data_IF_816144152153
#
_entry.id   IF_816144152153
#
_cell.length_a   1.000
_cell.length_b   1.000
_cell.length_c   1.000
_cell.angle_alpha   90.00
_cell.angle_beta   90.00
_cell.angle_gamma   90.00
#
_symmetry.space_group_name_H-M   'P 1'
#
loop_
_entity.id
_entity.type
_entity.pdbx_description
1 polymer ?
#
# COMPACT_ATOMS: atom_id res chain seq x y z
N UNK A 1 -50.24 -6.04 67.86
CA UNK A 1 -50.49 -7.34 66.61
C UNK A 1 -49.82 -7.10 65.35
N UNK A 2 -48.06 -7.19 65.89
CA UNK A 2 -47.47 -8.89 65.02
C UNK A 2 -47.31 -8.37 63.86
N UNK A 3 -45.84 -8.33 63.55
CA UNK A 3 -44.86 -8.33 62.37
C UNK A 3 -45.47 -9.39 60.98
N UNK A 4 -45.12 -9.21 59.89
CA UNK A 4 -44.25 -9.81 58.96
C UNK A 4 -43.08 -9.02 58.25
N UNK A 5 -41.62 -8.45 58.53
CA UNK A 5 -40.36 -9.61 57.53
C UNK A 5 -40.40 -8.50 56.59
N UNK A 6 -39.35 -8.29 56.80
CA UNK A 6 -38.38 -7.30 55.51
C UNK A 6 -37.35 -8.02 55.24
N UNK A 7 -37.50 -8.67 53.58
CA UNK A 7 -36.38 -9.06 53.41
C UNK A 7 -35.19 -8.13 52.46
N UNK A 8 -34.05 -8.26 53.36
CA UNK A 8 -33.23 -6.96 52.16
C UNK A 8 -32.62 -8.07 51.59
N UNK A 9 -32.59 -7.56 50.44
CA UNK A 9 -31.32 -8.05 49.22
C UNK A 9 -30.72 -6.73 49.19
N UNK A 10 -29.40 -6.95 49.51
CA UNK A 10 -28.26 -6.23 49.78
C UNK A 10 -27.79 -6.38 48.48
N UNK A 11 -28.27 -5.82 47.32
CA UNK A 11 -26.83 -5.69 45.63
C UNK A 11 -25.31 -4.65 46.08
N UNK A 12 -24.88 -5.66 46.12
CA UNK A 12 -23.41 -5.10 46.69
C UNK A 12 -22.80 -5.15 45.26
N UNK A 13 -22.72 -3.81 44.61
CA UNK A 13 -22.07 -3.56 43.56
C UNK A 13 -20.52 -4.16 43.68
N UNK A 14 -20.38 -5.10 43.00
CA UNK A 14 -19.31 -5.73 42.75
C UNK A 14 -18.47 -4.71 42.05
N UNK A 15 -17.18 -5.00 42.24
CA UNK A 15 -16.17 -4.22 41.10
C UNK A 15 -15.87 -4.78 40.52
N UNK A 16 -15.63 -4.60 38.84
CA UNK A 16 -14.90 -5.25 38.10
C UNK A 16 -13.39 -5.37 38.59
N UNK A 17 -12.79 -7.38 38.51
CA UNK A 17 -11.46 -7.78 38.63
C UNK A 17 -10.36 -6.85 37.65
N UNK A 18 -9.21 -6.49 38.39
CA UNK A 18 -8.28 -6.33 37.88
C UNK A 18 -7.59 -6.99 36.58
N UNK A 19 -7.31 -6.38 35.49
CA UNK A 19 -7.01 -6.93 34.17
C UNK A 19 -5.28 -8.30 34.79
N UNK A 20 -4.83 -7.95 35.30
CA UNK A 20 -3.40 -9.37 36.14
C UNK A 20 -4.60 -10.00 37.09
N UNK A 21 -5.55 -9.93 37.27
CA UNK A 21 -6.94 -11.33 37.99
C UNK A 21 -7.58 -12.16 36.85
N UNK A 22 -7.29 -11.90 35.46
CA UNK A 22 -8.08 -11.83 34.75
C UNK A 22 -6.82 -12.83 33.36
N UNK A 23 -5.75 -12.32 33.58
CA UNK A 23 -4.49 -13.09 32.80
C UNK A 23 -3.89 -14.24 33.38
N UNK A 24 -4.38 -14.57 35.11
CA UNK A 24 -4.11 -15.77 35.69
C UNK A 24 -5.48 -17.06 35.73
N UNK A 25 -6.41 -16.77 34.75
CA UNK A 25 -7.47 -17.51 35.02
C UNK A 25 -7.11 -18.67 33.25
N UNK A 26 -6.41 -17.88 32.49
CA UNK A 26 -6.33 -18.59 31.55
C UNK A 26 -5.02 -19.11 31.24
N UNK A 27 -4.40 -19.49 32.17
CA UNK A 27 -3.30 -19.80 32.13
C UNK A 27 -3.39 -21.59 32.73
N UNK A 28 -4.64 -22.14 33.12
CA UNK A 28 -5.07 -23.41 33.85
C UNK A 28 -6.11 -24.05 33.04
N UNK A 29 -6.60 -24.09 31.61
CA UNK A 29 -7.56 -24.68 30.80
C UNK A 29 -7.25 -25.53 29.58
N UNK A 30 -6.22 -26.39 29.62
CA UNK A 30 -5.44 -27.06 28.52
C UNK A 30 -6.08 -28.11 28.98
N UNK A 31 -7.42 -28.53 28.28
CA UNK A 31 -7.78 -30.64 28.35
C UNK A 31 -9.26 -30.42 28.20
N UNK A 32 -10.37 -30.34 27.11
CA UNK A 32 -11.80 -30.86 26.99
C UNK A 32 -11.78 -31.43 25.48
N UNK A 33 -12.55 -32.80 25.97
CA UNK A 33 -12.62 -33.27 24.95
C UNK A 33 -13.69 -33.09 23.75
N UNK A 34 -13.94 -33.23 22.24
CA UNK A 34 -15.13 -32.65 21.50
C UNK A 34 -16.50 -34.21 21.84
N UNK A 35 -17.60 -33.38 22.34
CA UNK A 35 -18.91 -33.78 22.41
C UNK A 35 -19.76 -33.37 21.27
N UNK A 36 -20.26 -33.89 20.66
CA UNK A 36 -21.31 -33.59 19.57
C UNK A 36 -22.83 -33.70 19.94
N UNK A 37 -23.47 -32.56 20.26
CA UNK A 37 -24.99 -32.68 20.56
C UNK A 37 -25.94 -32.16 19.79
N UNK A 38 -26.92 -33.30 19.60
CA UNK A 38 -28.04 -32.72 18.71
C UNK A 38 -28.98 -32.36 19.35
N UNK A 39 -29.56 -31.38 18.13
CA UNK A 39 -31.39 -30.98 18.32
C UNK A 39 -31.70 -29.80 19.48
N UNK A 40 -31.79 -28.82 18.92
CA UNK A 40 -32.39 -27.56 20.05
C UNK A 40 -33.59 -26.60 18.96
N UNK A 41 -34.44 -26.71 19.25
CA UNK A 41 -35.29 -25.53 17.99
C UNK A 41 -36.63 -24.22 19.07
N UNK A 42 -36.31 -23.32 18.90
CA UNK A 42 -36.83 -22.43 19.99
C UNK A 42 -38.26 -22.03 19.18
N UNK A 43 -39.16 -22.25 20.25
CA UNK A 43 -41.05 -21.80 19.94
C UNK A 43 -40.68 -20.05 19.66
N UNK A 44 -41.42 -20.43 18.64
CA UNK A 44 -42.11 -18.61 18.09
C UNK A 44 -43.19 -18.24 19.00
N UNK A 45 -43.42 -17.49 19.79
CA UNK A 45 -44.76 -16.85 19.96
C UNK A 45 -45.38 -15.85 19.02
N UNK A 46 -46.41 -15.57 18.70
CA UNK A 46 -46.91 -15.06 17.78
C UNK A 46 -46.69 -13.38 18.42
N UNK A 47 -46.95 -12.16 17.64
CA UNK A 47 -46.75 -10.97 17.98
C UNK A 47 -48.06 -10.57 18.67
N UNK A 48 -48.27 -9.83 19.29
CA UNK A 48 -49.65 -8.99 19.49
C UNK A 48 -49.57 -7.57 18.93
N UNK A 49 -50.73 -6.84 18.58
CA UNK A 49 -50.91 -5.79 17.50
C UNK A 49 -50.52 -4.76 18.07
N UNK A 50 -49.53 -3.28 17.42
CA UNK A 50 -49.67 -2.21 17.48
C UNK A 50 -48.48 -0.90 18.03
N UNK A 51 -48.02 -1.10 16.73
CA UNK A 51 -47.21 -0.05 16.35
C UNK A 51 -46.73 -0.29 14.90
N UNK A 52 -46.83 0.97 14.06
CA UNK A 52 -45.99 0.61 12.61
C UNK A 52 -44.66 0.89 12.85
N UNK A 53 -44.43 -0.41 12.43
CA UNK A 53 -42.73 -1.31 11.72
C UNK A 53 -42.32 0.17 11.14
N UNK A 54 -41.25 0.68 11.36
CA UNK A 54 -40.57 1.36 10.69
C UNK A 54 -40.14 0.61 9.07
N UNK A 55 -39.80 1.01 7.65
CA UNK A 55 -39.61 0.26 6.86
C UNK A 55 -38.15 0.01 7.12
N UNK A 56 -37.42 -1.43 6.77
CA UNK A 56 -36.56 -2.06 6.86
C UNK A 56 -35.61 -1.31 6.30
N UNK A 57 -35.78 -0.56 5.39
CA UNK A 57 -34.22 0.44 5.04
C UNK A 57 -33.78 1.57 5.73
N UNK A 58 -34.55 2.12 7.07
CA UNK A 58 -33.96 2.57 7.81
C UNK A 58 -33.83 2.19 8.84
N UNK A 59 -33.66 0.82 9.00
CA UNK A 59 -33.44 0.21 11.10
C UNK A 59 -31.55 -0.28 10.28
N UNK A 60 -30.58 0.76 11.13
CA UNK A 60 -29.66 0.39 11.49
C UNK A 60 -29.38 -1.21 12.14
N UNK A 61 -28.41 -2.03 11.57
CA UNK A 61 -28.09 -3.07 11.84
C UNK A 61 -27.51 -3.29 13.32
N UNK A 62 -28.35 -4.20 14.31
CA UNK A 62 -27.47 -4.16 15.48
C UNK A 62 -26.74 -5.89 16.06
N UNK A 63 -25.51 -5.25 15.37
CA UNK A 63 -24.58 -6.45 15.51
C UNK A 63 -22.77 -5.70 15.23
N UNK A 64 -22.71 -4.69 16.40
CA UNK A 64 -21.41 -4.19 16.60
C UNK A 64 -20.71 -5.26 17.92
N UNK A 65 -20.50 -6.07 17.73
CA UNK A 65 -19.84 -7.26 18.85
C UNK A 65 -19.39 -8.22 18.33
N UNK A 66 -18.22 -7.98 17.58
CA UNK A 66 -16.72 -9.10 18.28
C UNK A 66 -15.86 -8.69 16.87
N UNK A 67 -14.65 -8.31 17.92
CA UNK A 67 -13.70 -7.70 16.60
C UNK A 67 -12.46 -8.95 16.96
N UNK A 68 -12.47 -9.41 15.54
CA UNK A 68 -11.17 -10.48 15.89
C UNK A 68 -10.71 -10.38 14.34
N UNK A 69 -10.02 -9.75 13.65
CA UNK A 69 -9.39 -10.10 12.13
C UNK A 69 -10.41 -10.02 11.23
N UNK A 70 -10.27 -8.45 10.68
CA UNK A 70 -9.92 -8.18 9.08
C UNK A 70 -10.84 -8.32 8.18
N UNK A 71 -12.01 -8.82 8.30
CA UNK A 71 -12.55 -9.23 6.96
C UNK A 71 -14.37 -8.43 7.42
N UNK A 72 -14.77 -7.46 7.02
CA UNK A 72 -16.05 -7.45 7.04
C UNK A 72 -16.47 -8.28 5.99
N UNK A 73 -17.02 -9.23 6.01
CA UNK A 73 -18.07 -9.92 5.35
C UNK A 73 -19.70 -9.11 5.26
N UNK A 74 -20.14 -8.51 4.58
CA UNK A 74 -21.62 -8.38 4.40
C UNK A 74 -22.21 -9.63 4.52
N UNK A 75 -22.84 -9.91 5.30
CA UNK A 75 -23.52 -11.30 5.45
C UNK A 75 -25.11 -10.49 5.51
N UNK A 76 -25.84 -10.29 4.56
CA UNK A 76 -26.93 -10.11 3.96
C UNK A 76 -28.20 -11.30 4.47
N UNK A 77 -28.26 -11.53 5.81
CA UNK A 77 -29.36 -12.45 6.01
C UNK A 77 -30.50 -12.30 5.82
N UNK A 78 -31.59 -12.17 4.81
CA UNK A 78 -33.02 -12.03 4.54
C UNK A 78 -33.63 -13.54 5.19
N UNK A 79 -34.78 -13.47 5.81
CA UNK A 79 -35.27 -14.54 5.78
C UNK A 79 -36.38 -14.94 4.92
N UNK A 80 -36.47 -16.35 4.21
CA UNK A 80 -36.68 -16.69 3.31
C UNK A 80 -38.54 -15.75 2.83
N UNK A 81 -38.27 -15.05 1.61
CA UNK A 81 -38.89 -14.16 0.54
C UNK A 81 -38.95 -14.66 -0.97
N UNK A 82 -40.10 -14.57 -1.53
CA UNK A 82 -40.27 -15.41 -2.49
C UNK A 82 -38.80 -14.22 -3.89
N UNK A 83 -38.29 -14.87 -4.61
CA UNK A 83 -37.43 -14.06 -5.85
C UNK A 83 -37.47 -12.82 -5.96
N UNK A 84 -36.41 -11.94 -4.99
CA UNK A 84 -36.30 -11.07 -4.93
C UNK A 84 -34.84 -10.40 -5.48
N UNK A 85 -35.18 -10.21 -6.96
CA UNK A 85 -33.98 -9.44 -7.52
C UNK A 85 -32.57 -9.86 -7.57
N UNK A 86 -31.66 -10.49 -8.67
CA UNK A 86 -30.74 -10.60 -9.39
C UNK A 86 -30.32 -8.88 -9.53
N UNK A 87 -30.79 -7.87 -9.36
CA UNK A 87 -30.52 -6.59 -9.82
C UNK A 87 -30.12 -5.36 -8.49
N UNK A 88 -30.63 -6.20 -7.06
CA UNK A 88 -30.33 -5.91 -5.96
C UNK A 88 -29.43 -6.38 -5.54
N UNK A 89 -28.67 -7.44 -5.51
CA UNK A 89 -27.68 -8.01 -5.48
C UNK A 89 -26.34 -7.56 -6.07
N UNK A 90 -26.71 -7.45 -7.50
CA UNK A 90 -25.77 -7.07 -8.65
C UNK A 90 -25.33 -5.19 -8.08
N UNK A 91 -26.24 -4.54 -7.35
CA UNK A 91 -25.68 -3.26 -7.42
C UNK A 91 -25.23 -2.96 -5.77
N UNK A 92 -25.65 -3.69 -4.94
CA UNK A 92 -24.62 -3.99 -3.62
C UNK A 92 -23.49 -4.51 -3.77
N UNK A 93 -22.85 -5.34 -4.23
CA UNK A 93 -21.81 -5.81 -4.78
C UNK A 93 -21.20 -5.29 -5.31
N UNK A 94 -21.64 -4.11 -6.74
CA UNK A 94 -20.74 -3.16 -7.03
C UNK A 94 -20.06 -2.38 -6.13
N UNK A 95 -21.27 -1.77 -5.19
CA UNK A 95 -20.39 -0.75 -4.06
C UNK A 95 -19.52 -1.20 -3.08
N UNK A 96 -19.48 -2.56 -2.77
CA UNK A 96 -18.48 -3.90 -2.20
C UNK A 96 -17.28 -3.26 -2.76
N UNK A 97 -17.47 -3.20 -4.06
CA UNK A 97 -15.75 -3.39 -4.88
C UNK A 97 -15.65 -1.89 -5.22
N UNK A 98 -16.51 -0.73 -5.23
CA UNK A 98 -15.70 -0.20 -4.95
C UNK A 98 -15.09 0.79 -3.38
N UNK A 99 -15.67 0.19 -2.52
CA UNK A 99 -15.53 0.99 -1.47
C UNK A 99 -14.06 -0.53 -0.87
N UNK A 100 -14.34 -1.38 -1.83
CA UNK A 100 -12.62 -2.01 -1.54
C UNK A 100 -11.84 -1.54 -2.00
N UNK A 101 -11.76 -1.22 -3.53
CA UNK A 101 -11.31 -0.20 -4.13
C UNK A 101 -10.29 0.76 -3.61
N UNK A 102 -11.57 1.84 -3.03
CA UNK A 102 -11.05 2.78 -2.37
C UNK A 102 -10.07 2.98 -1.31
N UNK A 103 -10.16 2.20 -0.50
CA UNK A 103 -9.29 1.43 0.60
C UNK A 103 -7.99 0.77 0.61
N UNK A 104 -8.21 0.05 -0.75
CA UNK A 104 -6.87 -0.32 -1.25
C UNK A 104 -6.11 0.95 -1.91
N UNK A 105 -6.87 1.83 -2.99
CA UNK A 105 -6.05 3.14 -3.29
C UNK A 105 -5.62 3.57 -2.19
N UNK A 106 -6.41 4.21 -0.95
CA UNK A 106 -5.80 4.69 0.04
C UNK A 106 -4.75 4.40 0.51
N UNK A 107 -4.10 2.99 0.90
CA UNK A 107 -3.17 2.29 1.61
C UNK A 107 -1.73 2.54 0.46
N UNK A 108 -2.61 2.26 -0.37
CA UNK A 108 -1.44 2.19 -1.48
C UNK A 108 -0.39 3.23 -1.44
N UNK A 109 -1.45 4.52 -1.82
CA UNK A 109 -0.68 5.73 -1.91
C UNK A 109 -0.27 6.63 -0.27
N UNK A 110 -0.96 6.02 0.56
CA UNK A 110 -0.54 6.44 2.14
C UNK A 110 1.01 5.73 2.41
N UNK A 111 1.25 4.53 1.96
CA UNK A 111 2.29 4.33 2.38
C UNK A 111 3.91 4.90 1.01
N UNK A 112 3.34 5.21 -0.37
CA UNK A 112 3.96 6.05 -0.83
C UNK A 112 4.52 7.13 -0.44
N UNK A 113 3.48 7.88 -0.01
CA UNK A 113 3.94 9.51 0.52
C UNK A 113 4.48 9.11 2.15
N UNK A 114 4.98 8.40 2.63
CA UNK A 114 5.73 7.84 3.60
C UNK A 114 6.93 7.45 3.11
N UNK A 115 6.95 6.57 1.82
CA UNK A 115 8.40 6.47 1.41
C UNK A 115 9.45 7.50 0.87
N UNK A 116 8.62 8.36 -0.04
CA UNK A 116 8.28 9.73 -0.88
C UNK A 116 9.46 10.50 0.15
N UNK A 117 8.50 11.15 1.28
CA UNK A 117 8.80 11.90 2.10
C UNK A 117 10.45 11.19 3.19
N UNK A 118 9.95 9.99 3.08
CA UNK A 118 11.77 9.21 3.64
C UNK A 118 12.68 9.90 2.88
N UNK A 119 12.42 9.71 1.58
CA UNK A 119 13.20 10.14 0.50
C UNK A 119 14.01 11.68 0.66
N UNK A 120 13.25 12.52 0.45
CA UNK A 120 13.07 13.53 0.74
C UNK A 120 13.90 14.42 2.01
N UNK A 121 13.45 13.67 3.09
CA UNK A 121 14.37 13.86 4.49
C UNK A 121 15.62 13.50 4.09
N UNK A 122 16.27 12.24 3.87
CA UNK A 122 17.57 11.96 3.23
C UNK A 122 18.68 12.96 2.49
N UNK A 123 17.33 13.17 1.21
CA UNK A 123 17.86 14.07 0.27
C UNK A 123 18.36 15.30 0.61
N UNK A 124 17.59 15.79 1.70
CA UNK A 124 17.85 17.10 2.53
C UNK A 124 18.85 17.04 3.13
N UNK A 125 18.67 16.15 4.48
CA UNK A 125 19.66 15.69 5.57
C UNK A 125 21.40 16.18 4.06
N UNK A 126 21.51 15.05 3.33
CA UNK A 126 22.69 14.60 2.61
C UNK A 126 23.29 15.98 1.69
N UNK A 127 22.14 16.99 1.35
CA UNK A 127 22.78 18.14 0.86
C UNK A 127 23.09 19.61 1.97
N UNK A 128 22.28 19.71 3.13
CA UNK A 128 22.58 21.15 3.91
C UNK A 128 23.10 20.38 4.72
N UNK A 129 23.84 19.16 5.18
CA UNK A 129 24.65 18.96 6.16
C UNK A 129 26.00 18.52 5.23
N UNK A 130 27.18 19.41 5.18
CA UNK A 130 28.60 19.20 4.77
C UNK A 130 29.05 18.26 5.06
N UNK A 131 29.41 17.65 6.60
CA UNK A 131 29.58 16.77 7.18
C UNK A 131 29.57 15.47 6.68
N UNK A 132 28.16 14.89 6.39
CA UNK A 132 27.44 13.92 5.90
C UNK A 132 27.58 13.96 4.69
N UNK A 133 27.35 15.00 3.43
CA UNK A 133 27.50 15.31 2.53
C UNK A 133 28.99 14.54 1.71
N UNK A 134 30.15 15.09 2.60
CA UNK A 134 31.55 15.22 2.41
C UNK A 134 31.74 13.07 2.76
N UNK A 135 30.76 12.86 3.71
CA UNK A 135 31.26 11.53 3.93
C UNK A 135 30.87 10.41 3.07
N UNK A 136 29.49 10.92 2.71
CA UNK A 136 28.55 9.87 1.84
C UNK A 136 29.94 10.12 0.62
N UNK A 137 30.20 10.75 0.07
CA UNK A 137 31.13 10.91 -1.08
C UNK A 137 32.61 10.03 -1.43
N UNK A 138 32.93 10.02 0.06
CA UNK A 138 34.67 9.62 0.48
C UNK A 138 34.17 7.71 0.33
N UNK A 139 32.66 7.34 1.18
CA UNK A 139 32.41 5.82 1.84
C UNK A 139 31.70 5.36 0.59
N UNK A 140 32.21 5.12 -0.86
CA UNK A 140 31.93 4.34 -1.66
C UNK A 140 30.99 2.87 -0.97
N UNK A 141 31.72 2.26 -0.13
CA UNK A 141 31.27 1.10 0.00
C UNK A 141 29.72 1.17 0.43
N UNK A 142 29.49 2.01 1.47
CA UNK A 142 28.25 2.29 2.05
C UNK A 142 27.16 2.49 0.82
N UNK A 143 27.81 3.00 -0.10
CA UNK A 143 26.63 3.10 -1.18
C UNK A 143 26.37 1.81 -1.91
N UNK A 144 27.46 1.23 -1.91
CA UNK A 144 27.22 -0.50 -2.52
C UNK A 144 26.81 -1.19 -1.70
N UNK A 145 26.59 -1.30 -0.55
CA UNK A 145 25.83 -2.10 0.24
C UNK A 145 24.60 -1.47 0.45
N UNK A 146 24.50 0.10 0.73
CA UNK A 146 22.76 0.14 0.37
C UNK A 146 21.99 0.04 -1.24
N UNK A 147 23.08 -0.31 -1.75
CA UNK A 147 22.25 -0.69 -3.39
C UNK A 147 21.98 -2.01 -3.85
N UNK A 148 22.92 -3.11 -3.02
CA UNK A 148 23.22 -4.75 -2.87
C UNK A 148 21.69 -5.11 -1.72
N UNK A 149 21.53 -4.12 -0.27
CA UNK A 149 20.33 -4.01 0.21
C UNK A 149 18.71 -3.90 -0.32
N UNK A 150 19.00 -2.47 -1.71
CA UNK A 150 17.71 -2.66 -1.86
C UNK A 150 17.57 -3.50 -2.64
N UNK A 151 18.26 -3.89 -4.22
CA UNK A 151 17.90 -4.90 -4.97
C UNK A 151 17.98 -6.32 -4.15
N UNK A 152 17.77 -6.65 -3.37
CA UNK A 152 18.12 -7.97 -2.11
C UNK A 152 16.57 -7.60 -1.45
N UNK A 153 16.39 -6.65 -1.15
CA UNK A 153 14.67 -6.70 -0.59
C UNK A 153 13.43 -6.36 -1.67
N UNK A 154 14.08 -5.73 -2.58
CA UNK A 154 13.42 -5.71 -3.88
C UNK A 154 12.93 -7.13 -4.76
N UNK A 155 14.02 -7.56 -4.46
CA UNK A 155 13.42 -8.98 -5.23
C UNK A 155 12.62 -10.21 -4.02
N UNK A 156 13.03 -10.12 -3.14
CA UNK A 156 12.32 -10.08 -1.76
C UNK A 156 10.70 -10.12 -1.85
N UNK A 157 10.24 -8.76 -2.38
CA UNK A 157 8.94 -8.48 -2.32
C UNK A 157 8.06 -8.84 -3.25
N UNK A 158 8.98 -8.63 -4.59
CA UNK A 158 8.39 -9.28 -5.86
C UNK A 158 8.45 -10.50 -6.19
N UNK A 159 9.24 -11.62 -5.87
CA UNK A 159 9.27 -13.11 -6.05
C UNK A 159 8.74 -13.56 -5.14
N UNK A 160 8.19 -13.00 -3.73
CA UNK A 160 7.92 -13.82 -2.56
C UNK A 160 6.58 -13.25 -1.52
N UNK A 161 5.61 -13.74 -2.64
CA UNK A 161 4.28 -13.46 -2.03
C UNK A 161 3.95 -13.55 -0.74
N UNK A 162 4.41 -14.35 -0.11
CA UNK A 162 3.91 -14.63 1.37
C UNK A 162 4.71 -13.50 2.14
N UNK A 163 5.93 -12.91 2.03
CA UNK A 163 7.02 -12.57 2.74
C UNK A 163 5.82 -10.64 2.50
N UNK A 164 5.44 -10.48 1.27
CA UNK A 164 4.47 -9.29 0.76
C UNK A 164 3.10 -9.10 1.51
N UNK A 165 2.55 -10.52 1.36
CA UNK A 165 1.40 -10.53 2.17
C UNK A 165 0.83 -10.60 4.03
N UNK A 166 2.37 -11.31 4.37
CA UNK A 166 2.36 -11.53 5.96
C UNK A 166 2.48 -10.50 6.22
N UNK A 167 2.06 -10.04 7.43
CA UNK A 167 2.39 -9.35 8.66
C UNK A 167 3.11 -9.69 9.84
N UNK A 168 3.87 -9.42 10.48
CA UNK A 168 4.20 -7.84 10.21
C UNK A 168 5.57 -7.87 8.93
N UNK A 169 6.01 -8.83 8.54
CA UNK A 169 7.20 -9.02 7.55
C UNK A 169 6.97 -7.88 6.66
N UNK A 170 6.54 -7.78 5.97
CA UNK A 170 5.67 -6.87 4.60
C UNK A 170 6.33 -5.51 4.95
N UNK A 171 6.03 -5.14 6.25
CA UNK A 171 6.36 -3.86 6.43
C UNK A 171 7.95 -3.51 6.86
N UNK A 172 8.32 -4.88 7.54
CA UNK A 172 10.01 -4.59 7.73
C UNK A 172 10.52 -4.69 6.69
N UNK A 173 10.56 -5.31 5.91
CA UNK A 173 11.10 -5.73 4.59
C UNK A 173 10.71 -4.28 3.42
N UNK A 174 9.36 -3.87 3.92
CA UNK A 174 9.25 -2.91 2.90
C UNK A 174 10.34 -1.51 3.28
N UNK A 175 10.10 -1.07 4.96
CA UNK A 175 11.18 -0.26 5.59
C UNK A 175 12.51 -0.10 5.19
N UNK A 176 13.32 -1.79 5.18
CA UNK A 176 14.32 -1.83 4.64
C UNK A 176 14.72 -1.38 3.15
N UNK A 177 13.93 -1.82 2.62
CA UNK A 177 13.82 -1.25 1.22
C UNK A 177 13.83 0.07 0.82
N UNK A 178 12.69 0.84 1.32
CA UNK A 178 12.71 2.58 1.51
C UNK A 178 14.06 2.79 2.04
N UNK A 179 14.27 2.76 3.13
CA UNK A 179 15.56 3.73 3.82
C UNK A 179 16.60 3.10 2.70
N UNK A 180 16.96 1.61 2.13
CA UNK A 180 18.23 1.80 1.49
C UNK A 180 17.85 2.54 -0.17
N UNK A 181 17.17 2.37 -0.32
CA UNK A 181 16.90 2.86 -1.88
C UNK A 181 16.62 4.66 -1.41
N UNK A 182 16.41 5.06 -0.49
CA UNK A 182 16.62 6.48 0.24
C UNK A 182 17.93 7.28 -0.03
N UNK A 183 18.75 6.11 0.78
CA UNK A 183 20.18 6.65 0.95
C UNK A 183 20.76 6.31 -0.25
N UNK A 184 20.41 5.34 -1.19
CA UNK A 184 20.83 5.51 -2.07
C UNK A 184 21.00 6.41 -3.08
N UNK A 185 19.46 7.12 -3.10
CA UNK A 185 19.12 8.07 -3.72
C UNK A 185 20.01 9.51 -3.13
N UNK A 186 19.63 9.98 -2.13
CA UNK A 186 20.07 10.77 -1.54
C UNK A 186 22.12 11.06 -1.78
N UNK A 187 22.49 9.74 -1.58
CA UNK A 187 24.30 9.74 -1.81
C UNK A 187 24.39 10.02 -3.18
N UNK A 188 23.43 9.49 -4.38
CA UNK A 188 23.83 10.30 -5.84
C UNK A 188 23.30 11.72 -5.84
N UNK A 189 22.16 12.51 -5.21
CA UNK A 189 22.04 13.90 -5.26
C UNK A 189 23.20 14.39 -4.39
N UNK A 190 23.92 13.98 -3.43
CA UNK A 190 25.23 14.64 -3.16
C UNK A 190 26.61 14.69 -3.85
N UNK A 191 26.44 13.57 -5.17
CA UNK A 191 27.48 14.49 -6.07
C UNK A 191 27.20 15.08 -6.93
N UNK A 192 25.92 15.71 -7.25
CA UNK A 192 25.18 16.90 -7.72
C UNK A 192 25.44 18.46 -7.03
N UNK A 193 24.75 19.20 -7.93
CA UNK A 193 24.64 20.73 -7.64
C UNK A 193 23.21 20.98 -6.59
N UNK A 194 23.59 21.87 -5.87
CA UNK A 194 22.40 22.06 -4.76
C UNK A 194 20.81 22.73 -5.62
N UNK A 195 21.40 23.08 -6.27
CA UNK A 195 20.65 23.90 -7.49
C UNK A 195 20.09 23.21 -8.12
N UNK A 196 21.09 21.70 -8.57
CA UNK A 196 19.82 21.04 -9.53
C UNK A 196 19.09 19.92 -8.65
N UNK A 197 19.50 19.75 -8.10
CA UNK A 197 18.94 18.71 -7.25
C UNK A 197 17.38 19.18 -6.78
N UNK A 198 17.46 20.54 -6.32
CA UNK A 198 16.02 21.12 -5.99
C UNK A 198 15.08 21.53 -6.94
N UNK A 199 15.56 21.98 -8.04
CA UNK A 199 15.30 21.74 -9.47
C UNK A 199 14.35 20.33 -10.13
N UNK A 200 15.37 19.14 -9.85
CA UNK A 200 15.06 17.82 -10.48
C UNK A 200 13.27 17.36 -9.39
N UNK A 201 13.61 17.94 -8.23
CA UNK A 201 12.29 17.32 -7.54
C UNK A 201 11.20 18.16 -7.67
N UNK A 202 11.35 19.36 -7.78
CA UNK A 202 10.18 20.61 -8.48
C UNK A 202 9.50 19.67 -9.76
N UNK A 203 10.69 19.48 -10.84
CA UNK A 203 10.19 18.95 -12.18
C UNK A 203 9.26 17.42 -11.86
N UNK A 204 10.04 16.58 -11.00
CA UNK A 204 9.62 15.12 -10.66
C UNK A 204 8.48 15.59 -9.88
N UNK A 205 8.35 16.16 -9.50
CA UNK A 205 6.91 16.14 -8.42
C UNK A 205 5.84 16.45 -9.68
N UNK A 206 5.81 17.35 -10.36
CA UNK A 206 5.10 18.14 -11.41
C UNK A 206 4.39 17.07 -12.63
N UNK A 207 5.77 16.11 -12.87
CA UNK A 207 5.73 15.56 -14.28
C UNK A 207 4.61 13.92 -13.50
N UNK A 208 5.03 13.74 -12.15
CA UNK A 208 4.06 12.55 -11.30
C UNK A 208 2.83 12.81 -11.62
N UNK A 209 2.43 13.97 -10.62
CA UNK A 209 1.56 14.78 -10.68
C UNK A 209 0.27 14.66 -12.08
N UNK A 210 1.01 15.07 -12.98
CA UNK A 210 0.32 15.24 -14.45
C UNK A 210 0.04 14.23 -14.85
N UNK A 211 0.95 12.76 -14.95
CA UNK A 211 1.30 11.57 -14.78
C UNK A 211 -0.11 10.87 -14.65
N UNK A 212 -0.13 11.29 -13.37
CA UNK A 212 -0.87 10.48 -12.17
C UNK A 212 -2.71 11.14 -12.27
N UNK A 213 -2.50 11.81 -12.72
CA UNK A 213 -4.28 12.91 -12.99
C UNK A 213 -4.23 12.14 -14.22
N UNK A 214 -3.53 12.35 -15.35
CA UNK A 214 -3.98 11.78 -16.61
C UNK A 214 -4.27 10.65 -16.64
N UNK A 215 -3.83 9.39 -15.44
CA UNK A 215 -3.61 7.85 -15.45
C UNK A 215 -4.82 7.74 -15.07
N UNK A 216 -5.75 8.79 -13.75
CA UNK A 216 -6.86 8.62 -12.82
C UNK A 216 -8.06 8.77 -14.39
N UNK A 217 -7.80 9.62 -14.68
CA UNK A 217 -9.03 10.34 -15.72
C UNK A 217 -8.58 10.17 -17.61
N UNK A 218 -8.22 9.20 -17.37
CA UNK A 218 -8.06 8.89 -19.40
C UNK A 218 -8.69 7.59 -19.64
N UNK A 219 -9.63 7.75 -20.30
CA UNK A 219 -10.65 6.63 -20.84
C UNK A 219 -9.59 5.32 -21.06
N UNK A 220 -8.75 5.85 -21.82
CA UNK A 220 -7.79 5.27 -22.44
C UNK A 220 -6.97 3.57 -21.62
N UNK A 221 -7.07 2.49 -21.81
CA UNK A 221 -6.60 1.56 -21.01
C UNK A 221 -5.36 0.96 -21.42
N UNK A 222 -3.90 1.45 -20.70
CA UNK A 222 -2.78 1.28 -21.40
C UNK A 222 -2.48 -0.50 -20.40
N UNK A 223 -3.21 -0.47 -19.60
CA UNK A 223 -2.76 -1.87 -18.59
C UNK A 223 -2.77 -3.12 -19.97
N UNK A 224 -3.56 -2.98 -20.93
CA UNK A 224 -3.32 -4.34 -21.81
C UNK A 224 -1.81 -4.35 -22.73
N UNK A 225 -1.39 -3.04 -22.65
CA UNK A 225 0.10 -3.13 -22.99
C UNK A 225 1.52 -3.28 -22.45
N UNK A 226 1.20 -4.03 -20.89
CA UNK A 226 2.21 -4.70 -20.22
C UNK A 226 3.57 -5.35 -20.87
N UNK A 227 2.99 -6.26 -21.91
CA UNK A 227 4.29 -7.12 -22.06
C UNK A 227 4.98 -6.19 -23.21
N UNK A 228 4.41 -5.08 -24.04
CA UNK A 228 5.41 -4.49 -25.03
C UNK A 228 5.98 -3.01 -24.44
N UNK A 229 5.46 -3.04 -22.71
CA UNK A 229 6.30 -2.08 -21.93
C UNK A 229 7.17 -2.95 -21.58
N UNK A 230 6.98 -4.08 -21.36
CA UNK A 230 8.19 -4.79 -20.73
C UNK A 230 9.23 -5.39 -21.92
N UNK A 231 9.14 -5.84 -23.04
CA UNK A 231 10.05 -5.59 -23.89
C UNK A 231 10.55 -4.44 -24.37
N UNK A 232 9.73 -3.44 -24.66
CA UNK A 232 10.21 -1.80 -24.74
C UNK A 232 11.60 -1.91 -23.44
N UNK A 233 11.36 -1.63 -22.09
CA UNK A 233 12.59 -1.58 -21.16
C UNK A 233 13.66 -2.76 -21.55
N UNK A 234 13.66 -3.84 -21.55
CA UNK A 234 14.55 -4.40 -21.72
C UNK A 234 15.07 -4.36 -23.17
N UNK A 235 14.89 -4.17 -24.34
CA UNK A 235 15.12 -3.40 -25.32
C UNK A 235 16.34 -1.69 -24.84
N UNK A 236 15.57 -1.26 -24.26
CA UNK A 236 16.11 0.52 -23.86
C UNK A 236 17.29 -0.03 -22.66
N UNK A 237 16.92 -1.02 -22.02
CA UNK A 237 18.34 -1.45 -20.65
C UNK A 237 19.55 -1.97 -21.49
N UNK A 238 19.33 -2.79 -22.43
CA UNK A 238 20.40 -3.70 -23.28
C UNK A 238 20.97 -2.58 -24.03
N UNK A 239 20.56 -2.18 -24.95
CA UNK A 239 21.20 -1.14 -25.67
C UNK A 239 21.70 -0.27 -24.59
N UNK A 240 20.67 0.38 -23.28
CA UNK A 240 21.63 1.32 -22.97
C UNK A 240 22.79 1.17 -21.96
N UNK A 241 22.96 -0.18 -21.36
CA UNK A 241 24.20 -0.76 -21.31
C UNK A 241 25.46 -0.58 -22.03
N UNK A 242 25.15 -0.90 -23.35
CA UNK A 242 26.17 -0.80 -24.31
C UNK A 242 26.46 0.43 -24.68
N UNK A 243 25.24 1.75 -24.61
CA UNK A 243 25.74 2.83 -24.47
C UNK A 243 26.50 3.45 -23.30
N UNK A 244 26.02 3.09 -22.36
CA UNK A 244 27.06 3.43 -20.69
C UNK A 244 28.34 2.84 -21.40
N UNK A 245 28.56 1.50 -21.62
CA UNK A 245 30.34 1.83 -21.84
C UNK A 245 30.53 3.12 -22.88
N UNK A 246 29.63 2.83 -24.21
CA UNK A 246 30.36 3.97 -25.09
C UNK A 246 30.91 5.22 -24.62
N UNK A 247 29.52 5.34 -24.07
CA UNK A 247 29.54 7.19 -23.21
C UNK A 247 31.42 6.88 -22.33
N UNK A 248 31.25 6.37 -21.73
CA UNK A 248 32.83 5.72 -20.84
C UNK A 248 34.00 5.68 -21.66
N UNK A 249 33.54 5.81 -22.80
CA UNK A 249 34.74 5.64 -23.29
C UNK A 249 35.21 6.44 -24.24
N UNK A 250 33.93 7.08 -24.92
CA UNK A 250 34.21 8.20 -26.14
C UNK A 250 33.83 9.51 -25.46
N UNK A 251 33.20 9.78 -23.88
CA UNK A 251 32.48 10.99 -23.12
C UNK A 251 31.56 11.80 -23.88
N UNK A 252 30.85 11.07 -24.77
CA UNK A 252 29.77 11.69 -25.75
C UNK A 252 28.70 12.19 -25.34
N UNK A 253 28.88 12.86 -24.62
CA UNK A 253 27.18 13.32 -23.50
C UNK A 253 25.98 13.43 -24.83
N UNK A 254 26.13 13.87 -25.96
CA UNK A 254 24.71 13.34 -26.72
C UNK A 254 24.26 12.36 -26.58
N UNK A 255 25.01 11.21 -26.47
CA UNK A 255 24.33 9.83 -26.26
C UNK A 255 23.94 9.82 -24.48
N UNK A 256 24.54 10.07 -23.54
CA UNK A 256 23.50 9.61 -22.76
C UNK A 256 22.72 10.84 -22.49
N UNK A 257 22.54 11.91 -22.60
CA UNK A 257 21.13 12.57 -22.53
C UNK A 257 19.99 12.47 -23.25
N UNK A 258 20.37 11.89 -24.70
CA UNK A 258 19.40 10.98 -25.42
C UNK A 258 19.09 9.82 -24.74
N UNK A 259 19.85 8.56 -24.20
CA UNK A 259 19.55 7.69 -23.28
C UNK A 259 18.71 7.75 -22.42
N UNK A 260 19.39 8.93 -21.57
CA UNK A 260 18.13 9.30 -20.09
C UNK A 260 17.32 9.75 -20.35
N UNK A 261 16.33 10.32 -21.49
CA UNK A 261 15.09 10.88 -22.51
C UNK A 261 14.50 9.46 -22.35
N UNK A 262 14.96 8.66 -23.62
CA UNK A 262 14.20 7.13 -23.77
C UNK A 262 13.66 6.65 -22.41
N UNK A 263 14.95 6.61 -21.71
CA UNK A 263 14.76 6.03 -19.84
C UNK A 263 13.92 6.77 -19.22
N UNK A 264 13.52 8.20 -19.33
CA UNK A 264 12.86 8.44 -18.58
C UNK A 264 10.95 8.91 -19.51
N UNK A 265 11.28 8.50 -20.67
CA UNK A 265 9.85 8.14 -21.45
C UNK A 265 9.34 6.81 -20.87
N UNK A 266 10.27 5.29 -20.86
CA UNK A 266 9.42 4.07 -20.39
C UNK A 266 9.29 3.94 -18.67
N UNK A 267 9.93 5.22 -18.04
CA UNK A 267 9.08 5.15 -16.41
C UNK A 267 7.87 5.55 -16.40
N UNK A 268 7.91 6.91 -17.03
CA UNK A 268 6.65 7.62 -17.54
C UNK A 268 5.24 6.49 -17.74
N UNK A 269 5.67 6.07 -18.67
CA UNK A 269 4.93 4.93 -19.51
C UNK A 269 4.52 3.80 -17.97
N UNK A 270 5.67 3.45 -17.43
CA UNK A 270 5.39 2.28 -16.46
C UNK A 270 4.35 2.77 -15.23
N UNK A 271 4.32 4.37 -14.93
CA UNK A 271 4.16 5.37 -13.73
C UNK A 271 2.62 5.09 -14.31
N UNK A 272 2.38 5.33 -15.45
CA UNK A 272 0.90 5.11 -15.99
C UNK A 272 0.38 3.66 -15.52
N UNK A 273 1.17 3.10 -16.19
CA UNK A 273 0.36 1.52 -16.33
C UNK A 273 0.22 1.04 -14.70
N UNK A 274 1.28 1.72 -13.69
CA UNK A 274 1.28 0.50 -12.25
C UNK A 274 -0.24 1.79 -12.05
N UNK A 275 -0.14 3.27 -12.21
CA UNK A 275 -1.43 3.86 -11.54
C UNK A 275 -2.66 3.05 -11.86
N UNK A 276 -3.08 3.14 -13.57
CA UNK A 276 -4.13 2.17 -13.96
C UNK A 276 -4.17 1.03 -13.13
N UNK A 277 -3.13 -0.01 -12.98
CA UNK A 277 -3.61 -1.27 -12.23
C UNK A 277 -4.05 -1.34 -10.83
N UNK A 278 -3.51 -0.03 -10.22
CA UNK A 278 -3.99 0.68 -8.70
C UNK A 278 -5.26 1.08 -8.68
N UNK A 279 -5.77 1.75 -9.65
CA UNK A 279 -6.97 2.50 -9.76
C UNK A 279 -7.98 1.18 -10.34
N UNK A 280 -7.61 0.26 -10.81
CA UNK A 280 -8.46 -0.97 -11.79
C UNK A 280 -9.68 -0.80 -12.18
N UNK A 281 -10.63 -1.71 -12.37
CA UNK A 281 -11.44 -1.28 -13.53
C UNK A 281 -10.90 -1.45 -15.16
N UNK A 282 -10.19 -2.21 -15.10
CA UNK A 282 -9.18 -2.41 -16.30
C UNK A 282 -9.03 -3.60 -16.92
N UNK A 283 -8.52 -4.36 -18.04
CA UNK A 283 -7.74 -5.19 -18.46
C UNK A 283 -6.75 -6.00 -17.31
N UNK A 284 -5.86 -5.24 -16.77
CA UNK A 284 -5.23 -5.70 -15.55
C UNK A 284 -5.22 -5.19 -14.39
N UNK A 285 -5.62 -5.58 -13.08
CA UNK A 285 -6.00 -4.51 -12.14
C UNK A 285 -5.07 -5.64 -11.02
N UNK A 286 -5.04 -5.05 -10.26
CA UNK A 286 -3.70 -5.07 -8.29
C UNK A 286 -4.67 -5.88 -7.61
N UNK A 287 -4.62 -7.12 -7.19
CA UNK A 287 -6.11 -7.69 -6.13
C UNK A 287 -5.43 -6.06 -4.89
N UNK A 288 -6.04 -6.43 -3.65
CA UNK A 288 -6.62 -5.42 -3.23
C UNK A 288 -5.79 -5.93 -1.96
N UNK A 289 -5.24 -7.38 -1.84
CA UNK A 289 -4.10 -7.68 -1.06
C UNK A 289 -2.70 -7.07 -1.46
N UNK A 290 -2.66 -6.86 -2.75
CA UNK A 290 -1.53 -6.43 -3.09
C UNK A 290 -0.96 -5.03 -3.17
N UNK A 291 -1.07 -3.91 -2.05
CA UNK A 291 -1.37 -2.91 -1.59
C UNK A 291 -0.08 -2.62 -1.40
N UNK A 292 0.92 -3.29 -1.18
CA UNK A 292 2.85 -3.44 -1.05
C UNK A 292 3.46 -3.31 -2.64
N UNK A 293 2.81 -4.19 -2.89
CA UNK A 293 3.20 -4.60 -4.51
C UNK A 293 2.74 -2.97 -5.04
N UNK A 294 1.88 -2.56 -5.52
CA UNK A 294 1.65 -1.32 -5.58
C UNK A 294 2.08 0.01 -5.31
N UNK A 295 2.35 0.02 -4.34
CA UNK A 295 3.41 1.17 -3.47
C UNK A 295 5.04 1.36 -3.90
N UNK A 296 5.35 -0.32 -4.33
CA UNK A 296 6.91 -0.96 -3.92
C UNK A 296 7.03 -0.25 -5.77
N UNK A 297 6.36 -0.53 -6.41
CA UNK A 297 5.94 -0.26 -8.32
C UNK A 297 5.83 1.36 -8.28
N UNK A 298 5.10 1.85 -8.20
CA UNK A 298 4.98 3.60 -8.00
C UNK A 298 6.19 4.19 -7.49
N UNK A 299 6.90 3.42 -6.50
CA UNK A 299 7.76 4.41 -5.87
C UNK A 299 9.39 4.09 -6.73
N UNK A 300 9.59 2.94 -6.66
CA UNK A 300 10.67 2.71 -8.10
C UNK A 300 10.79 3.33 -9.15
N UNK A 301 9.00 3.56 -9.86
CA UNK A 301 9.06 4.62 -11.00
C UNK A 301 9.14 5.61 -10.73
N UNK A 302 8.87 6.17 -9.03
CA UNK A 302 9.12 8.48 -9.08
C UNK A 302 10.30 8.38 -8.99
N UNK A 303 11.20 7.42 -8.22
CA UNK A 303 12.70 7.34 -7.93
C UNK A 303 13.97 7.25 -9.04
N UNK A 304 13.52 6.55 -9.84
CA UNK A 304 14.08 6.13 -11.49
C UNK A 304 13.93 7.41 -12.15
N UNK A 305 12.70 8.25 -12.34
CA UNK A 305 12.91 9.07 -12.47
C UNK A 305 13.29 10.60 -12.52
N UNK A 306 13.35 10.66 -10.88
CA UNK A 306 14.11 11.32 -10.33
C UNK A 306 15.21 11.44 -10.70
N UNK A 307 16.20 10.33 -10.71
CA UNK A 307 17.97 10.14 -11.10
C UNK A 307 18.15 10.31 -12.38
N UNK A 308 16.98 10.29 -13.39
CA UNK A 308 16.85 10.05 -14.51
C UNK A 308 17.24 12.34 -14.71
N UNK A 309 16.40 12.29 -14.31
CA UNK A 309 15.89 13.92 -14.24
C UNK A 309 17.15 14.58 -13.94
N UNK A 310 18.05 14.11 -12.50
CA UNK A 310 19.03 14.60 -12.13
C UNK A 310 20.11 14.43 -13.05
N UNK A 311 20.51 13.22 -13.54
CA UNK A 311 21.11 13.07 -14.47
C UNK A 311 21.38 14.23 -15.80
N UNK A 312 20.02 13.83 -16.12
CA UNK A 312 19.95 15.29 -17.32
C UNK A 312 19.99 16.85 -16.89
N UNK A 313 19.73 17.39 -15.70
CA UNK A 313 20.22 18.61 -15.37
C UNK A 313 21.65 19.11 -15.25
N UNK A 314 22.23 18.23 -14.71
CA UNK A 314 23.70 17.81 -15.02
C UNK A 314 24.33 17.62 -15.91
N UNK A 315 23.59 16.89 -17.15
CA UNK A 315 24.88 17.10 -17.88
C UNK A 315 24.37 18.69 -18.81
N UNK A 316 23.45 18.79 -18.57
CA UNK A 316 23.28 20.50 -19.11
C UNK A 316 23.85 21.59 -18.59
N UNK A 317 23.84 21.63 -17.64
CA UNK A 317 24.99 22.65 -16.60
C UNK A 317 26.60 22.90 -16.86
N UNK A 318 27.17 21.88 -17.35
CA UNK A 318 28.89 21.68 -18.01
C UNK A 318 29.17 21.67 -19.18
#
# INVERSE_FOLDING_TARGET
>A
MSKPEINSYDKGIMSPPSFEEAMQSESSKQGATYHKQEGWVPAVKPAGDGFPVAPASLAMPATLRDVGAGNVVYVVNQPGGPDVTEDNHIFGASFGNKAIRAVFVRKVYTILMLQLLTTLVFITWFMFHDATRDFVRRNSIILITAYVTFVVTYIILVCCSNVRRSWPCNIIVLTIFTLSMSYWAATISAFHDTYIVIMTVGLVTVVCLGISLFSVQTKWDITGAGIYLFVFLLVVLLFGILAAVIALTTGNRIMTVVYAGLLALVFAMYLVYDTQQIMGGRKVELSAEEHIYGALQLYIDIINLYLIFLSLGSNSCK
#
